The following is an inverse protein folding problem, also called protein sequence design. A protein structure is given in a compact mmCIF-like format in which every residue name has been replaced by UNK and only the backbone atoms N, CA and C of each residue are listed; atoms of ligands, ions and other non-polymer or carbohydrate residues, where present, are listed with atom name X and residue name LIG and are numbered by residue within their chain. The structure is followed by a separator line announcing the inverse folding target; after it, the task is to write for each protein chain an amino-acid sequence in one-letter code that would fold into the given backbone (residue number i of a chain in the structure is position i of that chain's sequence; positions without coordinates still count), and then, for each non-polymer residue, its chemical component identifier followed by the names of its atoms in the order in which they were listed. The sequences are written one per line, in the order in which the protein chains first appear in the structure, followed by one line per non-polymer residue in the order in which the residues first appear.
data_IF_968000869935
#
_entry.id   IF_968000869935
#
_cell.length_a   1.000
_cell.length_b   1.000
_cell.length_c   1.000
_cell.angle_alpha   90.00
_cell.angle_beta   90.00
_cell.angle_gamma   90.00
#
_symmetry.space_group_name_H-M   'P 1'
#
loop_
_entity.id
_entity.type
_entity.pdbx_description
1 polymer ?
#
# COMPACT_ATOMS: atom_id res chain seq x y z
N UNK A 1 18.12 -9.03 -9.02
CA UNK A 1 16.64 -8.60 -9.87
C UNK A 1 17.52 -7.02 -10.26
N UNK A 2 16.71 -6.41 -11.11
CA UNK A 2 16.47 -5.29 -11.92
C UNK A 2 15.63 -4.44 -11.44
N UNK A 3 16.05 -2.92 -10.99
CA UNK A 3 15.12 -2.02 -10.58
C UNK A 3 14.65 -1.48 -11.93
N UNK A 4 13.24 -1.34 -11.79
CA UNK A 4 12.35 -0.77 -12.96
C UNK A 4 13.02 0.52 -13.53
N UNK A 5 13.12 1.28 -14.69
CA UNK A 5 13.12 2.17 -15.32
C UNK A 5 11.79 3.28 -14.72
N UNK A 6 10.85 2.82 -14.64
CA UNK A 6 9.90 3.72 -14.48
C UNK A 6 9.84 4.40 -13.05
N UNK A 7 10.12 3.27 -12.26
CA UNK A 7 10.89 3.64 -11.08
C UNK A 7 12.09 4.87 -10.79
N UNK A 8 13.36 4.13 -11.46
CA UNK A 8 14.33 5.34 -11.36
C UNK A 8 13.78 7.00 -11.92
N UNK A 9 12.68 6.96 -13.06
CA UNK A 9 12.65 7.94 -13.60
C UNK A 9 11.55 8.95 -12.91
N UNK A 10 10.75 8.83 -11.94
CA UNK A 10 9.92 9.24 -11.55
C UNK A 10 9.59 9.08 -9.83
N UNK A 11 10.11 8.66 -9.20
CA UNK A 11 10.02 8.80 -7.54
C UNK A 11 10.95 9.82 -6.86
N UNK A 12 10.82 9.82 -5.42
CA UNK A 12 10.93 10.90 -4.81
C UNK A 12 12.69 10.89 -4.28
N UNK A 13 13.46 9.97 -4.95
CA UNK A 13 14.95 9.97 -5.31
C UNK A 13 15.22 11.01 -5.80
N UNK A 14 14.84 11.35 -7.03
CA UNK A 14 14.94 12.41 -8.04
C UNK A 14 15.56 13.95 -7.33
N UNK A 15 14.50 13.98 -6.30
CA UNK A 15 14.50 15.43 -5.74
C UNK A 15 15.47 15.67 -4.59
N UNK A 16 16.12 14.01 -3.91
CA UNK A 16 17.01 13.77 -3.44
C UNK A 16 18.60 13.70 -3.48
N UNK A 17 18.73 14.13 -4.64
CA UNK A 17 20.45 14.05 -5.40
C UNK A 17 20.93 13.02 -5.40
N UNK A 18 22.65 13.29 -4.51
CA UNK A 18 23.00 12.30 -4.83
C UNK A 18 22.30 11.31 -3.42
N UNK A 19 22.05 11.73 -2.51
CA UNK A 19 20.78 10.70 -1.45
C UNK A 19 20.42 9.62 -2.44
N UNK A 20 19.51 10.15 -3.59
CA UNK A 20 18.56 9.51 -4.14
C UNK A 20 19.37 8.03 -4.79
N UNK A 21 20.64 8.36 -6.05
CA UNK A 21 21.40 8.25 -6.15
C UNK A 21 21.90 6.71 -5.78
N UNK A 22 22.65 7.22 -4.52
CA UNK A 22 23.32 6.10 -3.17
C UNK A 22 21.74 5.02 -3.31
N UNK A 23 21.15 5.46 -2.92
CA UNK A 23 19.57 4.40 -2.32
C UNK A 23 19.41 3.68 -3.64
N UNK A 24 19.09 4.25 -4.87
CA UNK A 24 18.69 3.89 -5.83
C UNK A 24 19.74 2.49 -6.13
N UNK A 25 21.36 2.35 -6.14
CA UNK A 25 22.39 1.79 -6.29
C UNK A 25 22.30 0.22 -5.77
N UNK A 26 21.80 0.77 -3.73
CA UNK A 26 22.13 -0.04 -2.70
C UNK A 26 20.52 -1.20 -3.31
N UNK A 27 19.69 -0.58 -3.66
CA UNK A 27 18.06 -1.49 -3.62
C UNK A 27 18.40 -2.99 -4.19
N UNK A 28 19.11 -3.48 -4.99
CA UNK A 28 19.65 -4.54 -5.52
C UNK A 28 19.97 -5.59 -4.06
N UNK A 29 20.83 -4.92 -3.76
CA UNK A 29 21.93 -5.39 -2.38
C UNK A 29 20.70 -5.68 -1.26
N UNK A 30 20.00 -4.47 -0.78
CA UNK A 30 19.04 -4.95 -0.01
C UNK A 30 18.18 -6.20 -0.19
N UNK A 31 17.61 -6.04 -1.10
CA UNK A 31 16.58 -6.71 -1.87
C UNK A 31 17.03 -8.45 -1.26
N UNK A 32 18.18 -8.40 -1.81
CA UNK A 32 19.60 -9.83 -2.15
C UNK A 32 19.33 -10.44 -0.48
N UNK A 33 19.99 -9.03 0.50
CA UNK A 33 20.21 -9.43 1.93
C UNK A 33 18.72 -9.45 3.01
N UNK A 34 17.84 -8.93 2.02
CA UNK A 34 16.79 -9.76 3.36
C UNK A 34 15.87 -11.12 2.41
N UNK A 35 16.51 -11.01 1.16
CA UNK A 35 15.80 -12.72 0.69
C UNK A 35 16.84 -13.46 1.32
N UNK A 36 17.93 -13.52 1.52
CA UNK A 36 18.70 -14.71 2.51
C UNK A 36 18.34 -14.62 3.85
N UNK A 37 18.08 -13.42 4.39
CA UNK A 37 18.15 -13.15 6.10
C UNK A 37 16.48 -14.15 6.51
N UNK A 38 15.62 -13.45 5.40
CA UNK A 38 14.16 -14.61 5.91
C UNK A 38 14.04 -15.58 4.94
N UNK A 39 14.95 -16.61 4.27
CA UNK A 39 14.18 -17.48 3.38
C UNK A 39 13.78 -17.30 2.34
N UNK A 40 13.62 -16.34 1.46
CA UNK A 40 12.60 -15.49 0.44
C UNK A 40 13.38 -16.02 -1.17
N UNK A 41 12.54 -16.55 -1.95
CA UNK A 41 12.83 -16.43 -3.12
C UNK A 41 11.72 -15.06 -4.37
N UNK A 42 12.52 -14.51 -4.91
CA UNK A 42 11.94 -14.15 -5.83
C UNK A 42 11.02 -14.52 -7.03
N UNK A 43 9.78 -14.45 -7.00
CA UNK A 43 9.18 -14.98 -7.52
C UNK A 43 7.86 -14.43 -8.97
N UNK A 44 8.35 -13.01 -8.59
CA UNK A 44 7.90 -12.14 -10.09
C UNK A 44 8.65 -10.76 -10.06
N UNK A 45 7.96 -9.85 -11.11
CA UNK A 45 8.87 -8.65 -10.99
C UNK A 45 8.03 -7.53 -10.61
N UNK A 46 9.29 -6.71 -10.20
CA UNK A 46 8.92 -5.14 -9.25
C UNK A 46 7.83 -4.70 -9.61
N UNK A 47 7.28 -4.13 -8.45
CA UNK A 47 6.21 -3.55 -8.66
C UNK A 47 6.67 -2.10 -8.01
N UNK A 48 6.17 -0.82 -8.48
CA UNK A 48 6.55 -0.10 -7.30
C UNK A 48 5.51 1.41 -7.50
N UNK A 49 5.23 1.93 -6.23
CA UNK A 49 5.45 3.66 -6.67
C UNK A 49 6.22 4.73 -5.76
N UNK A 50 5.24 5.75 -5.52
CA UNK A 50 6.69 7.02 -5.33
C UNK A 50 7.34 6.64 -4.23
N UNK A 51 7.02 5.40 -2.98
CA UNK A 51 7.43 6.07 -2.12
C UNK A 51 8.10 4.45 -1.46
N UNK A 52 8.43 3.53 -2.81
CA UNK A 52 9.33 2.55 -2.51
C UNK A 52 9.15 1.63 -3.62
N UNK A 53 9.89 0.10 -3.61
CA UNK A 53 9.82 -1.00 -4.61
C UNK A 53 9.22 -2.06 -3.91
N UNK A 54 8.06 -2.76 -4.54
CA UNK A 54 7.47 -3.84 -3.62
C UNK A 54 7.81 -4.87 -4.46
N UNK A 55 8.46 -6.39 -4.41
CA UNK A 55 9.10 -7.18 -4.57
C UNK A 55 8.26 -9.01 -4.71
N UNK A 56 7.69 -8.99 -5.50
CA UNK A 56 7.25 -10.35 -5.41
C UNK A 56 7.79 -11.40 -4.45
N UNK A 57 7.59 -11.87 -3.54
CA UNK A 57 8.53 -13.19 -3.08
C UNK A 57 8.10 -14.00 -2.44
N UNK A 58 8.47 -15.57 -2.54
CA UNK A 58 7.59 -16.59 -2.02
C UNK A 58 8.61 -17.21 -0.63
N UNK A 59 8.21 -17.49 0.78
CA UNK A 59 8.82 -18.14 1.85
C UNK A 59 8.27 -19.33 1.67
N UNK A 60 8.90 -20.41 0.91
CA UNK A 60 7.94 -21.58 0.20
C UNK A 60 7.02 -21.60 -0.38
N UNK A 61 5.87 -21.91 0.31
CA UNK A 61 4.47 -22.09 -0.90
C UNK A 61 4.15 -20.66 -0.31
N UNK A 62 4.24 -20.20 0.63
CA UNK A 62 3.88 -19.10 1.35
C UNK A 62 4.25 -17.49 0.24
N UNK A 63 2.79 -16.63 -0.40
CA UNK A 63 3.45 -15.99 -1.54
C UNK A 63 3.38 -14.38 -0.69
N UNK A 64 4.50 -13.70 -0.55
CA UNK A 64 4.78 -12.47 0.19
C UNK A 64 5.09 -11.40 -0.91
N UNK A 65 5.30 -10.30 -0.63
CA UNK A 65 5.74 -9.00 -1.23
C UNK A 65 6.91 -8.57 0.09
N UNK A 66 8.05 -8.11 -0.40
CA UNK A 66 9.36 -8.08 0.21
C UNK A 66 9.31 -5.96 -0.26
N UNK A 67 8.54 -4.91 0.68
CA UNK A 67 8.87 -3.92 0.71
C UNK A 67 9.82 -3.01 0.88
N UNK A 68 10.70 -2.58 0.45
CA UNK A 68 11.98 -1.78 0.42
C UNK A 68 11.68 0.01 0.27
N UNK A 69 11.23 0.77 1.60
CA UNK A 69 10.65 1.85 1.09
C UNK A 69 12.14 3.06 1.69
N UNK A 70 11.79 4.27 0.96
CA UNK A 70 12.88 5.38 1.21
C UNK A 70 12.98 5.55 2.43
N UNK A 71 14.52 5.51 2.72
CA UNK A 71 14.95 5.46 4.51
C UNK A 71 14.47 6.96 4.99
N UNK A 72 13.08 7.41 5.40
CA UNK A 72 12.93 8.40 6.37
C UNK A 72 12.01 8.10 7.42
N UNK A 73 11.77 9.16 8.46
CA UNK A 73 10.92 8.86 9.50
C UNK A 73 10.09 8.47 9.61
N UNK A 74 9.74 8.19 8.44
CA UNK A 74 7.68 7.69 7.99
C UNK A 74 8.03 5.77 8.17
N UNK A 75 9.26 5.35 7.66
CA UNK A 75 9.19 3.74 7.80
C UNK A 75 8.92 3.71 9.48
N UNK A 76 9.66 3.81 10.50
CA UNK A 76 9.24 3.59 12.00
C UNK A 76 7.58 3.79 12.15
N UNK A 77 6.70 4.51 11.59
CA UNK A 77 5.40 5.01 12.01
C UNK A 77 4.45 3.83 11.00
N UNK A 78 5.49 3.43 9.77
CA UNK A 78 4.51 2.61 9.16
C UNK A 78 4.67 0.93 9.83
N UNK A 79 5.38 1.10 10.14
CA UNK A 79 5.84 -0.19 11.07
C UNK A 79 4.55 -0.25 12.07
N UNK A 80 4.80 0.44 12.99
CA UNK A 80 4.01 0.98 14.21
C UNK A 80 2.48 0.46 13.82
N UNK A 81 2.19 1.50 12.73
CA UNK A 81 1.02 1.59 12.23
C UNK A 81 0.19 0.35 11.61
N UNK A 82 1.72 -0.49 11.05
CA UNK A 82 1.14 -1.91 10.33
C UNK A 82 0.81 -3.28 11.74
N UNK A 83 1.44 -2.96 12.95
CA UNK A 83 1.37 -3.43 13.75
C UNK A 83 0.12 -3.25 14.69
N UNK A 84 -0.65 -1.89 14.91
CA UNK A 84 -1.32 -1.49 15.35
C UNK A 84 -2.67 -2.13 14.60
N UNK A 85 -2.39 -2.47 13.10
CA UNK A 85 -3.68 -2.58 12.29
C UNK A 85 -3.76 -4.42 12.39
N UNK A 86 -2.72 -5.01 12.29
CA UNK A 86 -2.17 -6.39 12.06
C UNK A 86 -3.13 -7.10 11.47
N UNK A 87 -3.27 -7.02 10.06
CA UNK A 87 -4.15 -7.50 9.15
C UNK A 87 -5.83 -6.89 8.75
N UNK A 88 -6.20 -6.28 10.02
CA UNK A 88 -7.07 -5.56 9.99
C UNK A 88 -7.77 -4.63 8.99
N UNK A 89 -8.31 -5.35 8.09
CA UNK A 89 -8.38 -3.87 6.92
C UNK A 89 -7.30 -3.49 5.92
N UNK A 90 -6.08 -4.01 6.35
CA UNK A 90 -4.58 -3.75 5.69
C UNK A 90 -3.94 -5.10 5.62
N UNK A 91 -2.86 -4.73 4.97
CA UNK A 91 -1.55 -5.39 4.73
C UNK A 91 -1.65 -6.23 6.01
N UNK A 92 -1.04 -7.36 6.44
CA UNK A 92 -0.34 -8.02 7.70
C UNK A 92 1.07 -8.13 7.34
N UNK A 93 1.70 -7.24 8.19
CA UNK A 93 3.08 -7.06 8.73
C UNK A 93 3.75 -8.69 8.95
N UNK A 94 5.00 -9.36 8.20
CA UNK A 94 5.14 -10.56 8.64
C UNK A 94 6.59 -10.38 9.56
N UNK A 95 7.03 -9.31 8.80
CA UNK A 95 8.44 -8.80 9.31
C UNK A 95 8.47 -7.64 9.36
N UNK A 96 9.80 -7.16 9.57
CA UNK A 96 10.34 -5.75 9.01
C UNK A 96 11.80 -5.24 9.80
N UNK A 97 12.91 -5.32 9.03
CA UNK A 97 13.98 -4.18 8.92
C UNK A 97 13.69 -2.47 9.29
N UNK A 98 14.03 -1.57 9.88
CA UNK A 98 13.53 -0.76 10.05
C UNK A 98 14.36 0.41 9.34
N UNK A 99 15.90 0.08 9.87
CA UNK A 99 17.13 0.23 9.30
C UNK A 99 17.33 0.35 7.64
N UNK A 100 17.09 -0.84 7.39
CA UNK A 100 16.93 -1.13 5.72
C UNK A 100 15.82 -0.39 4.94
N UNK A 101 14.91 -0.02 5.22
CA UNK A 101 13.48 0.08 5.13
C UNK A 101 12.45 -0.56 4.58
N UNK A 102 13.47 -1.50 5.04
CA UNK A 102 12.07 -3.59 4.20
C UNK A 102 11.39 -3.64 5.32
N UNK A 103 10.28 -4.18 4.80
CA UNK A 103 8.92 -4.68 5.19
C UNK A 103 9.06 -5.85 4.36
N UNK A 104 8.41 -7.18 5.34
CA UNK A 104 8.15 -8.42 4.41
C UNK A 104 6.77 -8.56 4.70
N UNK A 105 5.65 -8.36 4.24
CA UNK A 105 4.59 -8.51 4.14
C UNK A 105 3.59 -9.37 3.17
N UNK A 106 2.67 -9.59 3.57
CA UNK A 106 1.31 -10.61 3.12
C UNK A 106 1.36 -10.21 1.42
N UNK A 107 1.20 -11.17 0.72
CA UNK A 107 0.99 -10.53 -0.98
C UNK A 107 -0.86 -10.23 -1.29
N UNK A 108 -1.03 -9.13 -1.62
CA UNK A 108 -2.01 -9.12 -2.05
C UNK A 108 -2.28 -9.58 -3.15
N UNK A 109 -3.79 -10.17 -3.65
CA UNK A 109 -3.87 -9.85 -5.40
C UNK A 109 -3.87 -8.82 -5.84
N UNK A 110 -2.81 -8.52 -6.59
CA UNK A 110 -2.73 -7.16 -7.84
C UNK A 110 -3.31 -7.00 -9.11
N UNK A 111 -3.44 -8.38 -9.84
CA UNK A 111 -4.00 -8.77 -10.93
C UNK A 111 -5.28 -8.06 -10.76
N UNK A 112 -6.38 -7.12 -10.63
CA UNK A 112 -7.57 -6.54 -10.96
C UNK A 112 -7.79 -6.68 -12.74
N UNK A 113 -8.58 -7.57 -13.28
CA UNK A 113 -9.19 -7.48 -14.24
C UNK A 113 -9.21 -9.11 -14.92
N UNK A 114 -9.18 -10.30 -14.29
CA UNK A 114 -9.48 -11.29 -14.54
C UNK A 114 -10.75 -12.15 -14.45
N UNK A 115 -11.71 -12.07 -14.97
CA UNK A 115 -13.29 -13.01 -14.66
C UNK A 115 -13.16 -14.63 -14.52
N UNK A 116 -12.12 -14.82 -14.30
CA UNK A 116 -11.92 -16.28 -13.20
C UNK A 116 -12.29 -16.73 -12.23
N UNK A 117 -12.62 -17.68 -11.96
CA UNK A 117 -13.33 -18.14 -10.69
C UNK A 117 -12.20 -17.82 -9.11
N UNK A 118 -12.23 -16.93 -8.41
CA UNK A 118 -11.38 -16.51 -7.45
C UNK A 118 -10.90 -17.97 -6.91
N UNK A 119 -9.33 -18.40 -7.12
CA UNK A 119 -8.62 -19.18 -6.23
C UNK A 119 -8.61 -18.69 -4.73
N UNK A 120 -8.25 -19.33 -4.00
CA UNK A 120 -8.87 -19.39 -2.56
C UNK A 120 -7.94 -18.34 -1.96
N UNK A 121 -7.92 -17.35 -2.07
CA UNK A 121 -7.55 -15.94 -1.02
C UNK A 121 -7.76 -16.60 0.40
N UNK A 122 -7.15 -16.52 1.56
CA UNK A 122 -7.54 -16.25 3.05
C UNK A 122 -8.87 -15.45 3.14
N UNK A 123 -9.96 -16.20 2.92
CA UNK A 123 -11.23 -15.45 3.73
C UNK A 123 -11.38 -16.58 4.71
N UNK A 124 -10.93 -16.99 4.51
CA UNK A 124 -11.33 -18.11 5.55
C UNK A 124 -11.54 -17.38 7.41
N UNK A 125 -10.73 -16.06 8.08
CA UNK A 125 -11.03 -15.17 8.67
C UNK A 125 -12.08 -14.35 8.24
N UNK A 126 -12.83 -13.72 7.58
CA UNK A 126 -13.80 -12.84 7.52
C UNK A 126 -15.18 -13.05 6.84
N UNK A 127 -15.37 -14.30 6.72
CA UNK A 127 -16.90 -14.31 6.00
C UNK A 127 -17.56 -15.34 7.38
N UNK A 128 -16.99 -15.10 8.91
CA UNK A 128 -18.02 -15.84 9.26
C UNK A 128 -19.14 -14.57 10.36
N UNK A 129 -19.10 -13.36 9.63
CA UNK A 129 -20.09 -12.19 10.28
C UNK A 129 -20.50 -11.20 9.15
N UNK A 130 -19.85 -11.35 7.96
CA UNK A 130 -20.22 -10.56 6.90
C UNK A 130 -21.18 -11.22 5.92
N UNK A 131 -23.08 -11.05 6.24
CA UNK A 131 -23.89 -11.38 5.63
C UNK A 131 -23.42 -10.94 3.80
N UNK A 132 -24.33 -12.14 3.12
CA UNK A 132 -24.12 -11.89 1.41
C UNK A 132 -24.94 -10.63 1.38
N UNK A 133 -24.69 -9.64 0.69
CA UNK A 133 -25.07 -8.41 -0.03
C UNK A 133 -24.61 -8.66 -1.62
N UNK A 134 -25.37 -9.27 -2.56
CA UNK A 134 -25.25 -9.97 -4.01
C UNK A 134 -25.49 -8.00 -4.59
N UNK A 135 -24.83 -7.36 -4.57
CA UNK A 135 -24.87 -6.06 -4.93
C UNK A 135 -24.17 -6.08 -6.08
N UNK A 136 -24.33 -5.66 -7.37
CA UNK A 136 -23.28 -5.43 -8.51
C UNK A 136 -22.54 -4.03 -8.33
N UNK A 137 -21.53 -3.65 -8.19
CA UNK A 137 -20.83 -2.76 -8.43
C UNK A 137 -21.54 -1.11 -8.81
N UNK A 138 -21.30 -0.38 -7.91
CA UNK A 138 -22.42 0.86 -8.18
C UNK A 138 -20.78 1.99 -8.63
N UNK A 139 -21.91 2.35 -9.95
CA UNK A 139 -20.94 3.16 -10.71
C UNK A 139 -20.66 4.83 -10.07
N UNK A 140 -19.69 5.37 -10.93
CA UNK A 140 -20.08 7.07 -10.01
C UNK A 140 -19.86 7.39 -8.48
N UNK A 141 -20.45 8.26 -8.29
CA UNK A 141 -20.24 8.93 -6.61
C UNK A 141 -20.55 7.99 -5.09
N UNK A 142 -21.45 6.84 -6.25
CA UNK A 142 -22.22 5.94 -5.21
C UNK A 142 -20.67 4.95 -4.70
N UNK A 143 -20.10 4.84 -6.06
CA UNK A 143 -19.02 3.82 -6.05
C UNK A 143 -17.92 4.30 -4.51
N UNK A 144 -17.39 5.61 -4.22
CA UNK A 144 -16.55 6.03 -3.28
C UNK A 144 -17.05 5.66 -2.00
N UNK A 145 -18.77 6.16 -1.92
CA UNK A 145 -19.30 5.77 -0.59
C UNK A 145 -19.09 3.86 -0.20
N UNK A 146 -19.45 3.44 -1.26
CA UNK A 146 -19.28 1.83 -1.48
C UNK A 146 -17.69 1.33 -0.98
N UNK A 147 -16.96 1.78 -1.52
CA UNK A 147 -15.56 1.48 -0.78
C UNK A 147 -15.06 2.18 0.51
N UNK A 148 -15.52 3.70 0.87
CA UNK A 148 -15.46 3.66 2.13
C UNK A 148 -15.86 2.65 3.11
N UNK A 149 -17.33 2.23 2.70
CA UNK A 149 -17.95 1.51 3.97
C UNK A 149 -17.70 -0.04 3.96
N UNK A 150 -16.84 -0.45 2.75
CA UNK A 150 -16.59 -1.65 2.56
C UNK A 150 -15.09 -2.15 3.63
N UNK A 151 -14.65 -0.92 3.25
CA UNK A 151 -13.19 -0.54 3.91
C UNK A 151 -13.23 -0.43 5.55
N UNK A 152 -14.08 0.05 6.31
CA UNK A 152 -14.59 0.66 7.40
C UNK A 152 -15.14 -1.09 7.81
N UNK A 153 -16.28 -1.30 7.20
CA UNK A 153 -16.85 -2.86 7.68
C UNK A 153 -14.90 -4.09 8.08
N UNK A 154 -14.48 -3.90 6.63
CA UNK A 154 -13.63 -4.62 6.85
C UNK A 154 -11.89 -4.45 7.95
N UNK A 155 -12.42 -3.13 8.20
CA UNK A 155 -11.06 -2.69 9.22
C UNK A 155 -11.87 -2.86 10.29
N UNK A 156 -13.07 -3.01 10.81
CA UNK A 156 -13.95 -2.75 11.93
C UNK A 156 -13.59 -1.38 12.47
N UNK A 157 -14.29 -0.27 11.72
CA UNK A 157 -13.94 0.90 11.77
C UNK A 157 -15.29 1.93 12.67
N UNK A 158 -14.93 2.66 13.47
CA UNK A 158 -16.21 3.63 13.56
C UNK A 158 -16.21 4.89 11.83
N UNK A 159 -17.53 4.22 11.50
CA UNK A 159 -17.84 5.21 10.54
C UNK A 159 -17.93 6.48 10.52
N UNK A 160 -18.17 6.96 12.06
CA UNK A 160 -18.32 8.67 11.88
C UNK A 160 -16.77 9.15 11.92
N UNK A 161 -15.90 7.98 12.45
CA UNK A 161 -14.60 8.68 12.68
C UNK A 161 -13.30 8.30 11.70
N UNK A 162 -14.04 6.74 10.67
CA UNK A 162 -13.28 7.10 9.61
C UNK A 162 -13.92 8.44 8.58
N UNK A 163 -14.77 9.09 8.18
CA UNK A 163 -14.98 9.91 8.00
C UNK A 163 -14.66 11.30 8.28
N UNK A 164 -14.17 11.20 9.43
CA UNK A 164 -13.73 12.32 10.12
C UNK A 164 -12.29 12.03 9.74
N UNK A 165 -11.70 11.54 9.30
CA UNK A 165 -10.04 11.25 9.53
C UNK A 165 -9.84 10.90 7.73
N UNK A 166 -11.08 10.90 6.66
CA UNK A 166 -10.73 11.07 5.38
C UNK A 166 -10.93 12.44 5.04
N UNK A 167 -12.12 13.01 5.60
CA UNK A 167 -11.77 14.45 5.48
C UNK A 167 -10.55 14.81 6.20
N UNK A 168 -9.92 14.83 7.34
CA UNK A 168 -8.66 15.55 7.48
C UNK A 168 -7.50 15.17 6.73
N UNK A 169 -7.31 13.69 6.28
CA UNK A 169 -5.88 13.46 5.79
C UNK A 169 -6.44 14.14 4.04
N UNK A 170 -7.61 14.41 3.60
CA UNK A 170 -7.96 15.01 2.25
C UNK A 170 -7.48 16.63 2.39
N UNK A 171 -7.33 17.21 3.44
CA UNK A 171 -7.10 18.55 3.87
C UNK A 171 -6.30 18.74 3.54
N UNK A 172 -5.69 18.10 4.20
CA UNK A 172 -3.69 17.61 4.78
C UNK A 172 -2.96 17.55 3.69
N UNK A 173 -3.43 16.58 2.86
CA UNK A 173 -3.15 16.06 1.19
C UNK A 173 -3.43 17.46 0.04
N UNK A 174 -4.47 17.62 0.38
CA UNK A 174 -4.85 18.97 -0.22
C UNK A 174 -3.76 20.26 -0.48
N UNK A 175 -3.78 20.36 1.20
CA UNK A 175 -2.83 21.71 0.90
C UNK A 175 -1.15 21.43 0.99
N UNK A 176 -0.90 20.41 1.26
CA UNK A 176 0.68 20.10 0.27
C UNK A 176 0.92 19.42 -0.65
N UNK A 177 -0.33 19.47 -1.37
CA UNK A 177 -0.36 19.29 -3.02
C UNK A 177 -0.70 20.82 -3.72
N UNK A 178 -0.85 21.61 -3.03
CA UNK A 178 -0.83 22.47 -3.44
C UNK A 178 0.52 23.68 -3.32
N UNK A 179 1.19 23.38 -2.46
CA UNK A 179 2.55 24.30 -1.97
C UNK A 179 3.32 23.02 -2.78
N UNK A 180 3.01 21.49 -3.20
CA UNK A 180 4.05 21.31 -4.43
C UNK A 180 3.76 21.09 -5.61
N UNK A 181 2.82 22.38 -5.39
CA UNK A 181 2.51 22.72 -7.48
C UNK A 181 1.47 21.86 -8.11
N UNK A 182 0.57 20.77 -7.57
CA UNK A 182 -0.02 19.79 -7.97
C UNK A 182 -1.39 20.19 -8.29
N UNK A 183 -1.78 20.28 -9.57
CA UNK A 183 -2.99 20.89 -10.26
C UNK A 183 -4.15 19.36 -10.39
N UNK A 184 -3.76 18.50 -10.16
CA UNK A 184 -5.09 17.58 -9.98
C UNK A 184 -5.66 16.93 -8.83
N UNK A 185 -4.62 16.73 -7.74
CA UNK A 185 -4.85 15.97 -6.42
C UNK A 185 -5.56 16.75 -5.52
N UNK A 186 -5.36 18.55 -5.69
CA UNK A 186 -6.13 19.20 -4.76
C UNK A 186 -7.59 19.09 -5.90
N UNK A 187 -8.04 19.07 -6.63
CA UNK A 187 -9.30 19.21 -7.33
C UNK A 187 -9.99 17.82 -6.83
N UNK A 188 -9.37 16.40 -6.88
CA UNK A 188 -9.85 15.52 -6.42
C UNK A 188 -9.99 15.26 -4.80
N UNK A 189 -9.44 16.23 -4.01
CA UNK A 189 -9.33 16.38 -2.07
C UNK A 189 -10.38 17.11 -2.10
N UNK A 190 -10.44 18.25 -3.03
CA UNK A 190 -12.14 19.02 -2.52
C UNK A 190 -13.14 18.21 -2.85
N UNK A 191 -13.43 17.22 -3.71
CA UNK A 191 -14.06 16.94 -4.29
C UNK A 191 -14.46 15.23 -3.38
N UNK A 192 -13.42 14.87 -2.48
CA UNK A 192 -13.69 14.02 -1.32
C UNK A 192 -14.56 14.76 -0.43
N UNK A 193 -13.80 15.64 0.19
CA UNK A 193 -14.28 16.67 1.25
C UNK A 193 -15.81 16.84 1.30
N UNK A 194 -16.18 17.48 -0.24
CA UNK A 194 -17.37 17.72 -0.58
C UNK A 194 -18.54 16.97 -0.61
N UNK A 195 -18.03 15.53 0.03
CA UNK A 195 -19.01 14.37 -0.48
C UNK A 195 -18.90 13.95 0.79
N UNK A 196 -18.45 13.88 2.02
CA UNK A 196 -18.01 13.65 3.31
C UNK A 196 -18.48 14.41 4.32
N UNK A 197 -18.18 15.24 3.90
CA UNK A 197 -19.05 16.27 4.70
C UNK A 197 -20.63 16.67 4.48
#
# INVERSE_FOLDING_TARGET
MTVPDSFRSWGRWQREGEAGRLWLAALPGIVSEHCARWDLTVDGDPMHGDNGLAVPVSRGDEPLVLKVSWPDESVPDQVAALRVWNGRGMVLLVDADVSSGALLLERLDHQWGGGGPALPHPRARHRARAGRGDGGRPAGTRRLRWCLDALIDAAEMSRPRACAWAVLRSVDHWLWGLDAGLTEDPVRCAGIVQRLT
#
